data_IF_943255840119
#
_entry.id   IF_943255840119
#
_cell.length_a   1.000
_cell.length_b   1.000
_cell.length_c   1.000
_cell.angle_alpha   90.00
_cell.angle_beta   90.00
_cell.angle_gamma   90.00
#
_symmetry.space_group_name_H-M   'P 1'
#
loop_
_entity.id
_entity.type
_entity.pdbx_description
1 polymer ?
#
# COMPACT_ATOMS: atom_id res chain seq x y z
N UNK A 1 14.33 11.86 6.78
CA UNK A 1 13.30 11.19 7.99
C UNK A 1 13.84 9.59 8.04
N UNK A 2 13.03 8.98 8.72
CA UNK A 2 13.18 7.51 8.62
C UNK A 2 11.84 6.64 9.13
N UNK A 3 12.23 5.26 8.09
CA UNK A 3 11.27 4.50 8.44
C UNK A 3 10.28 4.12 9.85
N UNK A 4 9.43 4.02 10.13
CA UNK A 4 8.78 3.15 11.11
C UNK A 4 8.40 2.19 11.34
N UNK A 5 9.34 1.13 10.98
CA UNK A 5 9.53 -0.36 11.61
C UNK A 5 8.36 -0.73 11.77
N UNK A 6 7.51 -0.61 13.14
CA UNK A 6 6.90 -1.48 13.77
C UNK A 6 5.21 -0.79 13.32
N UNK A 7 4.78 0.49 12.64
CA UNK A 7 4.18 0.80 12.41
C UNK A 7 3.90 -0.10 10.71
N UNK A 8 5.02 -0.31 10.23
CA UNK A 8 5.05 -1.25 8.72
C UNK A 8 5.01 -2.50 8.86
N UNK A 9 5.01 -3.31 10.05
CA UNK A 9 5.17 -4.37 10.65
C UNK A 9 3.37 -4.59 10.84
N UNK A 10 2.86 -3.46 11.52
CA UNK A 10 1.09 -3.32 11.72
C UNK A 10 0.69 -3.38 10.94
N UNK A 11 0.51 -2.87 9.79
CA UNK A 11 0.50 -2.68 8.32
C UNK A 11 0.34 -3.79 7.56
N UNK A 12 1.22 -4.39 7.52
CA UNK A 12 1.53 -5.48 7.26
C UNK A 12 0.63 -6.58 7.48
N UNK A 13 0.72 -7.02 8.93
CA UNK A 13 0.01 -7.61 10.07
C UNK A 13 -1.54 -7.21 9.41
N UNK A 14 -1.81 -6.44 9.84
CA UNK A 14 -3.25 -6.19 9.46
C UNK A 14 -4.09 -6.55 7.84
N UNK A 15 -3.08 -6.26 7.06
CA UNK A 15 -3.32 -6.97 5.46
C UNK A 15 -3.31 -8.03 5.90
N UNK A 16 -2.28 -8.92 6.44
CA UNK A 16 -2.18 -10.43 6.20
C UNK A 16 -3.84 -10.98 6.86
N UNK A 17 -4.07 -10.55 7.96
CA UNK A 17 -5.23 -10.96 8.33
C UNK A 17 -6.36 -10.48 7.81
N UNK A 18 -6.80 -9.74 7.07
CA UNK A 18 -7.85 -9.67 6.22
C UNK A 18 -7.42 -9.96 5.04
N UNK A 19 -6.41 -10.96 4.45
CA UNK A 19 -6.47 -12.00 3.55
C UNK A 19 -7.18 -12.90 4.00
N UNK A 20 -6.70 -13.27 5.30
CA UNK A 20 -6.97 -14.83 5.70
C UNK A 20 -8.51 -14.87 6.39
N UNK A 21 -8.98 -14.15 6.34
CA UNK A 21 -9.90 -14.07 7.66
C UNK A 21 -11.42 -14.85 6.85
N UNK A 22 -11.03 -15.64 5.65
CA UNK A 22 -12.35 -16.48 5.53
C UNK A 22 -11.72 -17.96 5.66
N UNK A 23 -10.55 -18.22 6.00
CA UNK A 23 -9.92 -19.38 6.35
C UNK A 23 -10.66 -19.84 7.70
N UNK A 24 -10.97 -20.84 8.03
CA UNK A 24 -11.23 -21.33 9.38
C UNK A 24 -10.26 -22.32 10.35
N UNK A 25 -9.47 -22.02 9.67
CA UNK A 25 -8.26 -22.22 10.74
C UNK A 25 -6.52 -22.07 10.40
N UNK A 26 -6.52 -20.72 10.29
CA UNK A 26 -5.39 -20.06 9.69
C UNK A 26 -4.26 -20.35 10.74
N UNK A 27 -3.26 -21.62 10.52
CA UNK A 27 -2.55 -21.55 11.63
C UNK A 27 -1.27 -19.92 11.90
N UNK A 28 -0.46 -19.71 13.11
CA UNK A 28 0.02 -18.76 12.90
C UNK A 28 0.90 -18.64 12.30
N UNK A 29 1.88 -19.86 11.94
CA UNK A 29 3.24 -20.26 10.69
C UNK A 29 2.35 -19.46 9.71
N UNK A 30 0.73 -19.92 9.37
CA UNK A 30 0.41 -19.36 7.60
C UNK A 30 0.25 -17.43 8.12
N UNK A 31 -0.34 -16.49 8.85
CA UNK A 31 -0.15 -15.51 9.26
C UNK A 31 1.20 -14.69 8.87
N UNK A 32 2.11 -15.52 9.67
CA UNK A 32 3.41 -15.23 9.89
C UNK A 32 4.06 -14.67 8.44
N UNK A 33 4.43 -16.06 7.71
CA UNK A 33 4.45 -16.57 6.27
C UNK A 33 3.99 -15.17 5.32
N UNK A 34 2.79 -14.99 5.61
CA UNK A 34 1.76 -14.09 4.71
C UNK A 34 2.42 -12.32 5.03
N UNK A 35 2.20 -12.54 6.18
CA UNK A 35 2.86 -10.57 6.30
C UNK A 35 4.69 -10.94 6.67
N UNK A 36 5.71 -11.50 6.60
CA UNK A 36 6.87 -11.66 6.14
C UNK A 36 6.96 -11.59 4.73
N UNK A 37 6.25 -11.93 3.71
CA UNK A 37 6.24 -11.81 2.43
C UNK A 37 5.82 -10.49 1.44
N UNK A 38 4.46 -10.43 2.66
CA UNK A 38 4.15 -8.09 2.40
C UNK A 38 5.13 -7.69 3.09
N UNK A 39 6.20 -7.90 3.87
CA UNK A 39 6.87 -6.83 4.39
C UNK A 39 8.06 -6.72 3.91
N UNK A 40 8.32 -7.77 3.52
CA UNK A 40 10.06 -8.08 2.29
C UNK A 40 9.38 -7.11 0.83
N UNK A 41 8.65 -7.12 0.45
CA UNK A 41 8.47 -6.11 -0.88
C UNK A 41 7.83 -4.47 -0.51
N UNK A 42 7.34 -4.53 1.13
CA UNK A 42 7.17 -3.31 1.59
C UNK A 42 8.28 -2.73 1.61
N UNK A 43 9.21 -3.32 2.41
CA UNK A 43 10.45 -2.79 2.50
C UNK A 43 11.09 -2.80 1.63
N UNK A 44 11.61 -3.54 0.88
CA UNK A 44 12.19 -2.85 -1.02
C UNK A 44 11.59 -1.37 -1.22
N UNK A 45 10.20 -1.15 -1.43
CA UNK A 45 9.71 -0.06 -1.25
C UNK A 45 10.27 0.97 -1.06
N UNK A 46 10.19 0.88 0.46
CA UNK A 46 10.51 2.06 1.86
C UNK A 46 11.91 2.10 1.57
N UNK A 47 13.01 1.29 0.85
CA UNK A 47 14.15 1.59 1.02
C UNK A 47 14.40 2.59 -0.39
N UNK A 48 13.48 2.12 -1.31
CA UNK A 48 13.59 2.95 -2.99
C UNK A 48 12.93 4.41 -3.02
N UNK A 49 11.93 4.80 -2.20
CA UNK A 49 11.58 5.54 -1.98
C UNK A 49 12.40 6.66 -0.77
N UNK A 50 13.14 6.17 -0.02
CA UNK A 50 14.32 6.39 0.55
C UNK A 50 15.51 7.38 -0.31
N UNK A 51 15.34 6.56 -1.23
CA UNK A 51 16.76 6.52 -2.41
C UNK A 51 16.26 7.40 -3.24
N UNK A 52 14.70 8.18 -3.18
CA UNK A 52 14.63 9.10 -4.08
C UNK A 52 14.57 10.51 -3.39
N UNK A 53 14.53 10.49 -2.22
CA UNK A 53 14.71 11.68 -0.95
C UNK A 53 13.31 11.70 -0.45
N UNK A 54 12.56 10.82 -0.70
CA UNK A 54 11.28 11.06 0.02
C UNK A 54 10.99 10.07 1.24
N UNK A 55 10.14 10.78 2.09
CA UNK A 55 9.18 9.88 3.24
C UNK A 55 9.05 8.50 3.03
N UNK A 56 10.13 7.47 3.73
CA UNK A 56 9.55 6.14 3.14
C UNK A 56 7.97 5.43 4.34
N UNK A 57 8.03 6.09 4.46
CA UNK A 57 6.28 6.26 5.89
C UNK A 57 5.26 6.14 4.77
N UNK A 58 5.73 6.68 3.39
CA UNK A 58 4.60 6.78 2.70
C UNK A 58 4.07 5.34 1.93
N UNK A 59 5.05 4.35 2.46
CA UNK A 59 4.49 3.13 2.07
C UNK A 59 3.85 2.55 2.92
N UNK A 60 4.14 2.65 4.31
CA UNK A 60 3.02 2.68 5.17
C UNK A 60 1.43 2.77 4.59
N UNK A 61 1.34 4.52 4.74
CA UNK A 61 0.46 5.48 4.29
C UNK A 61 -0.27 4.16 2.87
N UNK A 62 0.30 3.66 1.76
CA UNK A 62 0.12 3.16 0.93
C UNK A 62 -1.11 2.31 1.15
N UNK A 63 -0.03 1.08 2.61
CA UNK A 63 -0.74 -0.13 2.74
C UNK A 63 -1.96 0.41 3.58
N UNK A 64 -1.84 1.06 4.31
CA UNK A 64 -3.07 1.63 5.42
C UNK A 64 -4.32 1.87 4.01
N UNK A 65 -4.24 2.12 2.66
CA UNK A 65 -5.19 3.06 1.11
C UNK A 65 -5.41 1.40 1.12
N UNK A 66 -4.64 0.13 0.75
CA UNK A 66 -4.73 -1.10 0.04
C UNK A 66 -5.63 -2.08 1.11
N UNK A 67 -5.05 -1.75 1.88
CA UNK A 67 -6.26 -2.82 3.29
C UNK A 67 -7.51 -2.39 3.71
N UNK A 68 -8.17 -0.40 3.13
CA UNK A 68 -9.71 -0.11 3.18
C UNK A 68 -10.29 -0.29 1.82
N UNK A 69 -9.28 -0.86 0.52
CA UNK A 69 -10.00 -0.37 -0.39
C UNK A 69 -9.96 -1.58 -1.66
N UNK A 70 -8.72 -2.29 -1.34
CA UNK A 70 -8.31 -3.40 -2.02
C UNK A 70 -8.30 -4.73 -1.34
N UNK A 71 -8.03 -5.11 -0.34
CA UNK A 71 -7.67 -5.93 0.44
C UNK A 71 -8.88 -6.74 0.60
N UNK A 72 -9.26 -8.13 0.00
CA UNK A 72 -10.11 -8.43 0.27
C UNK A 72 -10.47 -10.01 0.92
N UNK A 73 -10.92 -10.86 1.62
CA UNK A 73 -10.79 -12.24 1.83
C UNK A 73 -10.60 -12.78 0.77
N UNK A 74 -11.08 -12.94 -0.21
CA UNK A 74 -11.34 -13.98 -2.04
C UNK A 74 -9.72 -13.71 -2.48
N UNK A 75 -9.32 -12.85 -1.77
CA UNK A 75 -7.31 -13.00 -2.63
C UNK A 75 -6.86 -14.10 -1.72
N UNK A 76 -7.42 -14.68 -0.46
CA UNK A 76 -6.70 -15.28 0.15
C UNK A 76 -5.22 -15.71 0.36
N UNK A 77 -4.18 -15.91 0.28
CA UNK A 77 -2.89 -16.21 0.67
C UNK A 77 -1.91 -15.85 -0.12
N UNK A 78 -2.29 -15.78 -1.53
CA UNK A 78 -1.78 -15.18 -2.71
C UNK A 78 -1.65 -13.65 -2.92
N UNK A 79 -0.14 -13.53 -2.64
CA UNK A 79 0.23 -11.83 -2.52
C UNK A 79 0.82 -11.32 -3.96
N UNK A 80 0.74 -11.80 -5.12
CA UNK A 80 0.80 -11.60 -6.27
C UNK A 80 0.87 -10.08 -6.53
N UNK A 81 -0.26 -9.96 -6.43
CA UNK A 81 -1.05 -8.62 -6.31
C UNK A 81 -0.59 -7.32 -5.79
N UNK A 82 -0.21 -7.66 -4.61
CA UNK A 82 0.47 -6.78 -3.57
C UNK A 82 1.30 -5.68 -4.44
N UNK A 83 2.24 -6.19 -4.83
CA UNK A 83 4.26 -5.30 -5.32
C UNK A 83 3.44 -4.73 -6.44
N UNK A 84 2.25 -4.76 -7.52
CA UNK A 84 2.22 -4.19 -8.31
C UNK A 84 1.16 -3.02 -7.89
N UNK A 85 0.46 -3.44 -6.97
CA UNK A 85 -0.49 -2.21 -6.68
C UNK A 85 0.42 -1.68 -5.80
N UNK A 86 0.97 -1.44 -4.54
CA UNK A 86 2.12 -0.87 -4.05
C UNK A 86 3.01 -0.24 -4.72
N UNK A 87 3.44 -0.52 -5.67
CA UNK A 87 4.45 0.02 -6.80
C UNK A 87 3.40 1.27 -7.72
N UNK A 88 2.31 0.85 -7.95
CA UNK A 88 1.34 1.77 -8.97
C UNK A 88 0.67 2.80 -7.60
N UNK A 89 0.62 3.11 -6.17
CA UNK A 89 0.49 4.20 -5.60
C UNK A 89 1.79 4.78 -5.35
N UNK A 90 2.85 4.26 -5.12
CA UNK A 90 3.99 4.77 -4.71
C UNK A 90 4.25 5.71 -5.89
N UNK A 91 4.07 5.24 -7.47
CA UNK A 91 4.49 6.16 -8.89
C UNK A 91 3.56 7.06 -8.60
N UNK A 92 2.30 7.21 -8.54
CA UNK A 92 1.24 8.06 -8.18
C UNK A 92 1.34 9.35 -7.19
N UNK A 93 2.00 8.65 -6.03
CA UNK A 93 2.30 9.64 -4.61
C UNK A 93 3.53 9.93 -4.79
N UNK A 94 4.87 9.66 -5.49
CA UNK A 94 5.95 10.20 -6.15
C UNK A 94 5.97 10.01 -7.13
N UNK A 95 5.76 10.42 -7.93
CA UNK A 95 6.16 10.12 -9.89
C UNK A 95 7.71 10.63 -9.77
N UNK A 96 8.19 9.55 -10.24
CA UNK A 96 9.37 9.78 -10.40
C UNK A 96 10.26 9.64 -11.76
N UNK A 97 9.36 9.54 -12.82
CA UNK A 97 9.55 9.58 -14.39
C UNK A 97 8.73 11.17 -15.33
N UNK A 98 9.46 11.40 -16.32
CA UNK A 98 8.77 12.17 -17.04
C UNK A 98 7.88 11.67 -17.93
N UNK A 99 6.42 11.94 -18.10
CA UNK A 99 5.62 12.05 -18.18
C UNK A 99 4.97 12.85 -19.74
N UNK A 100 4.52 11.84 -20.62
CA UNK A 100 4.17 13.01 -22.23
C UNK A 100 3.15 13.87 -21.73
N UNK A 101 3.04 14.35 -22.70
CA UNK A 101 2.04 15.00 -22.24
C UNK A 101 0.33 14.98 -22.21
N UNK A 102 -0.16 13.48 -22.84
CA UNK A 102 -1.11 12.98 -22.94
C UNK A 102 -0.91 11.99 -21.42
N UNK A 103 -0.05 11.47 -21.16
CA UNK A 103 0.26 11.16 -19.86
C UNK A 103 0.04 11.53 -18.69
N UNK A 104 0.59 12.93 -18.70
CA UNK A 104 0.26 14.15 -17.72
C UNK A 104 -1.12 14.48 -17.20
N UNK A 105 -2.18 14.17 -18.44
CA UNK A 105 -3.42 14.58 -18.55
C UNK A 105 -4.36 13.49 -17.16
N UNK A 106 -3.53 12.28 -17.16
CA UNK A 106 -4.42 11.62 -16.08
C UNK A 106 -4.06 11.90 -14.92
N UNK A 107 -2.90 12.73 -14.27
CA UNK A 107 -2.82 12.77 -13.20
C UNK A 107 -3.55 14.11 -12.99
N UNK A 108 -4.42 15.09 -13.80
CA UNK A 108 -5.63 15.66 -12.98
C UNK A 108 -6.63 15.21 -12.80
N UNK A 109 -6.91 14.22 -13.42
CA UNK A 109 -8.24 13.16 -12.89
C UNK A 109 -7.72 12.32 -11.67
N UNK A 110 -6.29 12.09 -11.29
CA UNK A 110 -5.96 11.99 -10.45
C UNK A 110 -6.03 12.88 -9.04
N UNK A 111 -5.77 14.02 -9.28
CA UNK A 111 -6.12 15.27 -8.19
C UNK A 111 -7.62 15.38 -8.31
N UNK A 112 -8.58 15.51 -9.06
CA UNK A 112 -9.35 15.48 -8.84
C UNK A 112 -10.23 14.31 -8.29
N UNK A 113 -10.20 13.13 -8.26
CA UNK A 113 -10.43 12.08 -7.07
C UNK A 113 -9.66 11.89 -6.08
N UNK A 114 -8.77 12.46 -5.63
CA UNK A 114 -7.89 12.67 -4.13
C UNK A 114 -8.71 13.72 -4.21
N UNK A 115 -8.75 14.60 -4.32
CA UNK A 115 -9.40 16.25 -3.66
C UNK A 115 -10.23 15.71 -3.42
N UNK A 116 -11.36 14.84 -3.95
CA UNK A 116 -12.97 14.84 -3.98
C UNK A 116 -13.00 13.72 -2.48
N UNK A 117 -12.05 12.59 -2.65
CA UNK A 117 -11.99 11.43 -1.72
C UNK A 117 -11.12 12.00 -0.06
N UNK A 118 -10.35 12.85 -0.34
CA UNK A 118 -10.35 14.05 1.24
C UNK A 118 -11.33 14.66 1.57
N UNK A 119 -11.97 15.32 0.78
CA UNK A 119 -13.19 15.84 1.44
C UNK A 119 -14.13 15.23 2.01
N UNK A 120 -14.50 14.13 1.13
CA UNK A 120 -15.36 13.23 2.05
C UNK A 120 -15.16 12.35 3.18
N UNK A 121 -13.53 12.27 3.37
CA UNK A 121 -13.33 11.83 4.09
C UNK A 121 -13.44 12.83 5.99
N UNK A 122 -12.94 14.06 5.46
CA UNK A 122 -13.69 15.22 6.35
C UNK A 122 -15.12 15.43 6.64
N UNK A 123 -15.76 15.00 5.75
CA UNK A 123 -17.31 15.22 6.46
C UNK A 123 -17.61 14.36 7.28
N UNK A 124 -16.67 12.92 7.19
CA UNK A 124 -17.45 11.45 8.14
C UNK A 124 -16.73 11.56 9.40
N UNK A 125 -15.40 12.98 9.64
CA UNK A 125 -14.82 12.65 11.17
C UNK A 125 -15.94 13.95 12.07
#
# INVERSE_FOLDING_TARGET
>A
MHLRNNELDEACAQLARILLARQNSVSNDILDTVTTRLLQDAAQHADYVQQLGRDPNMVTRAIHYLNDTHAHPDLGSDTAWFRPMLACLLELAAPSLALSGAGAGFLLDVEEGVAQSIADNDARS
#
